data_IF_232208479074
#
_entry.id   IF_232208479074
#
_cell.length_a   1.000
_cell.length_b   1.000
_cell.length_c   1.000
_cell.angle_alpha   90.00
_cell.angle_beta   90.00
_cell.angle_gamma   90.00
#
_symmetry.space_group_name_H-M   'P 1'
#
loop_
_entity.id
_entity.type
_entity.pdbx_description
1 polymer ?
#
# COMPACT_ATOMS: atom_id res chain seq x y z
N UNK A 1 -4.47 12.68 -4.28
CA UNK A 1 -4.95 11.35 -4.75
C UNK A 1 -6.31 11.10 -4.08
N UNK A 2 -7.01 10.32 -5.58
CA UNK A 2 -8.20 10.17 -4.92
C UNK A 2 -9.01 9.35 -5.83
N UNK A 3 -9.35 8.39 -4.56
CA UNK A 3 -9.97 7.07 -5.15
C UNK A 3 -11.10 6.70 -5.17
N UNK A 4 -11.90 6.89 -6.40
CA UNK A 4 -13.84 6.76 -6.45
C UNK A 4 -13.77 5.62 -7.23
N UNK A 5 -15.13 5.62 -6.88
CA UNK A 5 -16.14 4.46 -7.15
C UNK A 5 -15.91 4.02 -8.92
N UNK A 6 -15.60 2.61 -9.17
CA UNK A 6 -15.57 2.31 -11.10
C UNK A 6 -13.91 3.13 -10.75
N UNK A 7 -13.05 3.14 -10.31
CA UNK A 7 -11.37 3.36 -10.88
C UNK A 7 -11.29 2.10 -10.96
N UNK A 8 -10.39 2.47 -12.16
CA UNK A 8 -9.16 0.87 -12.54
C UNK A 8 -8.19 1.22 -11.81
N UNK A 9 -7.44 -0.25 -10.85
CA UNK A 9 -6.75 0.04 -9.77
C UNK A 9 -5.74 -1.06 -10.53
N UNK A 10 -4.42 -0.67 -10.45
CA UNK A 10 -3.30 -1.71 -10.40
C UNK A 10 -2.91 -1.91 -9.36
N UNK A 11 -2.43 -3.14 -8.62
CA UNK A 11 -1.82 -3.44 -7.46
C UNK A 11 -0.78 -4.02 -8.16
N UNK A 12 0.78 -3.29 -7.40
CA UNK A 12 2.05 -4.14 -7.75
C UNK A 12 2.31 -4.13 -6.51
N UNK A 13 3.37 -5.58 -6.24
CA UNK A 13 3.99 -5.88 -5.40
C UNK A 13 4.85 -6.88 -6.15
N UNK A 14 5.95 -7.61 -5.00
CA UNK A 14 7.10 -9.07 -5.29
C UNK A 14 5.75 -9.94 -5.46
N UNK A 15 6.35 -10.95 -6.02
CA UNK A 15 6.23 -12.28 -6.09
C UNK A 15 6.91 -12.98 -4.70
N UNK A 16 7.98 -12.42 -4.33
CA UNK A 16 8.65 -12.80 -3.24
C UNK A 16 8.10 -12.47 -1.81
N UNK A 17 7.22 -11.82 -1.58
CA UNK A 17 6.56 -11.55 -0.70
C UNK A 17 5.64 -12.88 0.31
N UNK A 18 5.76 -13.03 1.62
CA UNK A 18 5.42 -13.79 2.61
C UNK A 18 3.50 -14.15 2.26
N UNK A 19 3.28 -15.21 2.21
CA UNK A 19 2.37 -15.86 2.09
C UNK A 19 1.06 -14.92 3.02
N UNK A 20 1.25 -14.11 4.18
CA UNK A 20 0.63 -13.25 4.92
C UNK A 20 0.88 -12.40 4.18
N UNK A 21 1.25 -11.55 3.82
CA UNK A 21 1.42 -10.04 3.12
C UNK A 21 0.66 -10.46 2.15
N UNK A 22 0.47 -11.65 1.26
CA UNK A 22 0.15 -12.26 -0.30
C UNK A 22 -1.75 -12.51 0.28
N UNK A 23 -2.10 -12.69 1.37
CA UNK A 23 -3.26 -12.66 2.00
C UNK A 23 -3.81 -11.55 2.45
N UNK A 24 -3.20 -10.88 2.96
CA UNK A 24 -3.53 -9.26 3.09
C UNK A 24 -3.57 -8.78 1.54
N UNK A 25 -3.23 -8.60 0.85
CA UNK A 25 -3.00 -7.93 -0.51
C UNK A 25 -4.51 -8.87 -1.20
N UNK A 26 -4.86 -10.11 -1.10
CA UNK A 26 -6.17 -10.74 -1.25
C UNK A 26 -7.08 -9.37 -0.45
N UNK A 27 -7.18 -9.42 0.31
CA UNK A 27 -8.28 -8.87 1.26
C UNK A 27 -8.37 -7.39 1.02
N UNK A 28 -7.43 -6.69 0.57
CA UNK A 28 -7.15 -5.49 -0.05
C UNK A 28 -7.73 -5.11 -1.36
N UNK A 29 -7.22 -6.30 -2.35
CA UNK A 29 -8.42 -6.42 -3.81
C UNK A 29 -9.65 -6.73 -3.58
N UNK A 30 -10.32 -7.47 -2.32
CA UNK A 30 -11.53 -7.73 -2.15
C UNK A 30 -11.93 -6.42 -1.68
N UNK A 31 -11.34 -5.55 -0.98
CA UNK A 31 -11.81 -4.43 -0.41
C UNK A 31 -12.32 -3.08 -1.02
N UNK A 32 -11.06 -3.30 -2.01
CA UNK A 32 -11.25 -2.80 -3.39
C UNK A 32 -11.96 -2.32 -3.63
N UNK A 33 -12.92 -3.84 -4.21
CA UNK A 33 -14.02 -3.70 -5.36
C UNK A 33 -15.13 -4.22 -4.81
N UNK A 34 -15.10 -4.41 -3.49
CA UNK A 34 -17.18 -4.05 -2.54
C UNK A 34 -17.10 -2.65 -1.80
N UNK A 35 -16.00 -2.25 -1.76
CA UNK A 35 -16.62 -0.68 -0.98
C UNK A 35 -16.63 0.32 -2.27
N UNK A 36 -15.99 0.15 -3.25
CA UNK A 36 -15.82 1.30 -4.53
C UNK A 36 -16.00 1.20 -5.66
N UNK A 37 -16.38 0.12 -5.72
CA UNK A 37 -16.89 -1.18 -7.17
C UNK A 37 -15.26 -1.00 -8.19
N UNK A 38 -13.94 -1.09 -7.72
CA UNK A 38 -12.99 -0.89 -8.25
C UNK A 38 -12.54 -1.74 -9.34
N UNK A 39 -12.25 -1.63 -10.41
CA UNK A 39 -11.52 -3.02 -11.47
C UNK A 39 -9.92 -3.08 -10.73
N UNK A 40 -9.44 -4.25 -10.65
CA UNK A 40 -8.25 -4.44 -10.28
C UNK A 40 -7.53 -5.66 -11.51
N UNK A 41 -6.85 -4.59 -11.80
CA UNK A 41 -6.18 -4.77 -13.45
C UNK A 41 -4.88 -4.35 -13.62
N UNK A 42 -4.62 -5.40 -14.54
CA UNK A 42 -2.87 -4.41 -14.87
C UNK A 42 -3.14 -3.41 -16.04
N UNK A 43 -2.60 -2.53 -15.59
CA UNK A 43 -2.42 -1.30 -16.46
C UNK A 43 -3.87 -0.62 -16.01
N UNK A 44 -3.68 -0.39 -15.06
CA UNK A 44 -5.06 0.47 -13.89
C UNK A 44 -4.29 1.87 -14.09
N UNK A 45 -5.27 2.99 -14.28
CA UNK A 45 -5.03 4.49 -14.12
C UNK A 45 -4.19 4.53 -12.84
N UNK A 46 -4.70 4.16 -11.23
CA UNK A 46 -4.48 4.22 -10.46
C UNK A 46 -3.71 3.24 -9.96
N UNK A 47 -2.75 3.06 -9.45
CA UNK A 47 -1.13 2.34 -9.15
C UNK A 47 -0.85 2.68 -7.41
N UNK A 48 -1.34 1.35 -6.88
CA UNK A 48 -0.90 0.90 -5.71
C UNK A 48 0.30 -0.26 -4.90
N UNK A 49 1.16 0.38 -4.91
CA UNK A 49 2.51 -0.16 -4.58
C UNK A 49 2.39 -0.71 -3.45
N UNK A 50 2.65 -1.85 -2.78
CA UNK A 50 2.61 -2.98 -1.70
C UNK A 50 3.90 -3.51 -1.59
N UNK A 51 4.45 -3.51 -0.19
CA UNK A 51 5.51 -4.42 -0.28
C UNK A 51 6.15 -4.13 1.07
N UNK A 52 7.62 -4.76 1.15
CA UNK A 52 8.42 -5.20 2.32
C UNK A 52 9.49 -4.05 2.30
N UNK A 53 10.36 -3.51 3.10
CA UNK A 53 11.36 -2.87 2.52
C UNK A 53 12.52 -3.70 2.02
N UNK A 54 12.83 -3.38 0.45
CA UNK A 54 13.53 -4.70 -0.01
C UNK A 54 13.24 -5.80 -0.80
N UNK A 55 11.89 -5.68 -1.33
CA UNK A 55 11.41 -6.35 -1.56
C UNK A 55 10.75 -6.10 -3.03
N UNK A 56 10.56 -5.17 -3.16
CA UNK A 56 10.27 -4.05 -4.80
C UNK A 56 10.89 -2.85 -4.39
N UNK A 57 11.60 -3.07 -5.66
CA UNK A 57 12.68 -1.50 -5.58
C UNK A 57 12.23 -0.68 -6.31
N UNK A 58 11.22 -0.53 -7.63
CA UNK A 58 10.56 0.72 -7.35
C UNK A 58 9.81 1.18 -6.31
N UNK A 59 9.17 0.37 -5.41
CA UNK A 59 8.55 0.96 -4.10
C UNK A 59 9.55 1.45 -3.20
N UNK A 60 10.78 0.96 -3.30
CA UNK A 60 11.92 1.43 -2.23
C UNK A 60 12.18 2.88 -2.79
N UNK A 61 12.15 3.15 -4.09
CA UNK A 61 12.94 4.37 -4.91
C UNK A 61 12.27 5.50 -4.38
N UNK A 62 10.93 4.93 -4.70
CA UNK A 62 9.34 6.37 -4.54
C UNK A 62 9.36 6.54 -3.12
N UNK A 63 8.91 5.64 -2.23
CA UNK A 63 8.74 5.75 -0.98
C UNK A 63 9.68 6.47 0.12
N UNK A 64 9.36 7.53 1.14
CA UNK A 64 10.47 8.09 1.99
C UNK A 64 10.15 7.08 2.82
N UNK A 65 11.45 6.16 2.57
CA UNK A 65 11.76 4.85 3.40
C UNK A 65 12.49 5.23 4.71
N UNK A 66 13.45 6.26 4.70
CA UNK A 66 14.37 6.61 5.76
C UNK A 66 13.25 7.50 7.13
N UNK A 67 11.99 7.41 6.44
CA UNK A 67 11.15 7.89 7.84
C UNK A 67 10.62 6.72 8.39
N UNK A 68 10.99 5.31 8.04
CA UNK A 68 11.14 4.02 8.96
C UNK A 68 12.19 3.74 9.84
N UNK A 69 13.50 4.49 10.03
CA UNK A 69 14.26 4.30 10.49
C UNK A 69 14.42 5.06 11.63
N UNK A 70 15.09 4.15 12.56
CA UNK A 70 15.38 5.04 14.30
C UNK A 70 16.26 5.76 13.99
N UNK A 71 16.76 6.27 15.34
CA UNK A 71 17.97 6.70 15.20
C UNK A 71 19.16 6.14 15.27
N UNK A 72 19.79 5.09 15.26
CA UNK A 72 20.68 4.53 15.11
C UNK A 72 20.55 4.02 14.06
N UNK A 73 19.62 4.22 12.99
CA UNK A 73 19.60 3.86 11.92
C UNK A 73 19.14 2.34 11.07
N UNK A 74 18.86 1.78 11.80
CA UNK A 74 18.29 0.42 11.35
C UNK A 74 16.68 0.81 11.26
N UNK A 75 16.02 0.05 10.73
CA UNK A 75 14.71 0.42 10.47
C UNK A 75 13.87 -0.18 12.06
N UNK A 76 12.65 1.03 11.93
CA UNK A 76 11.85 0.32 13.36
C UNK A 76 11.18 -0.76 12.85
N UNK A 77 10.85 -1.97 13.62
CA UNK A 77 9.94 -3.06 14.12
C UNK A 77 8.27 -2.76 13.43
N UNK A 78 7.97 -3.67 13.10
CA UNK A 78 6.83 -3.71 12.70
C UNK A 78 6.19 -2.16 12.13
N UNK A 79 6.80 -1.43 11.65
CA UNK A 79 6.37 -0.01 11.09
C UNK A 79 5.94 -0.21 10.16
N UNK A 80 5.34 0.72 9.41
CA UNK A 80 4.87 0.94 7.93
C UNK A 80 4.69 2.30 7.62
N UNK A 81 4.68 2.59 6.51
CA UNK A 81 4.62 4.36 6.22
C UNK A 81 3.71 4.33 4.86
N UNK A 82 2.55 4.72 4.63
CA UNK A 82 1.48 5.13 3.60
C UNK A 82 1.88 6.53 3.28
N UNK A 83 2.32 6.19 1.88
CA UNK A 83 2.56 8.04 0.92
C UNK A 83 1.43 7.67 -0.17
N UNK A 84 0.96 9.14 -0.72
CA UNK A 84 1.16 9.20 -1.86
C UNK A 84 2.45 10.21 -2.24
N UNK A 85 2.42 9.56 -3.71
CA UNK A 85 3.88 9.89 -4.50
C UNK A 85 3.34 10.09 -6.16
N UNK A 86 3.50 11.47 -6.74
CA UNK A 86 3.09 11.24 -8.33
C UNK A 86 2.02 10.67 -9.05
N UNK A 87 0.78 10.49 -7.77
CA UNK A 87 -0.79 10.25 -8.46
C UNK A 87 -0.37 9.05 -7.95
N UNK A 88 0.53 8.27 -7.50
CA UNK A 88 0.72 6.61 -7.11
C UNK A 88 0.22 6.95 -5.44
N UNK A 89 -0.07 5.34 -4.66
CA UNK A 89 -0.22 5.24 -3.30
C UNK A 89 0.83 4.25 -3.22
N UNK A 90 1.79 3.88 -2.05
CA UNK A 90 2.20 3.53 -1.30
C UNK A 90 2.33 3.02 -0.26
N UNK A 91 2.17 1.89 0.00
CA UNK A 91 2.09 1.25 1.93
C UNK A 91 3.26 0.41 1.58
N UNK A 92 4.23 0.67 2.34
CA UNK A 92 5.70 -0.10 3.12
C UNK A 92 5.93 -0.26 4.31
N UNK A 93 6.50 -1.46 4.32
CA UNK A 93 6.60 -1.53 5.96
C UNK A 93 7.89 -2.11 5.77
N UNK A 94 8.03 -2.59 7.22
CA UNK A 94 9.66 -2.43 7.14
C UNK A 94 10.10 -3.50 7.52
N UNK A 95 8.89 -4.59 7.55
CA UNK A 95 9.15 -6.27 7.91
C UNK A 95 7.67 -6.94 7.20
N UNK A 96 7.48 -8.63 7.67
CA UNK A 96 6.20 -8.80 6.85
C UNK A 96 4.90 -8.18 7.85
N UNK A 97 5.02 -8.28 9.29
CA UNK A 97 4.32 -7.55 10.06
C UNK A 97 3.83 -5.96 9.79
N UNK A 98 5.29 -5.57 9.61
CA UNK A 98 4.52 -3.64 9.00
C UNK A 98 3.76 -3.20 7.64
N UNK A 99 3.83 -4.56 6.70
CA UNK A 99 3.72 -4.30 5.83
C UNK A 99 1.97 -5.09 6.08
N UNK A 100 1.76 -5.47 6.56
CA UNK A 100 0.67 -6.50 7.01
C UNK A 100 -0.59 -5.07 7.63
N UNK A 101 -0.16 -4.76 8.44
CA UNK A 101 -0.61 -3.82 9.47
C UNK A 101 -0.72 -2.53 8.67
N UNK A 102 0.32 -2.01 7.56
CA UNK A 102 0.01 -1.03 6.51
C UNK A 102 -1.18 -1.07 5.76
N UNK A 103 -1.55 -2.66 5.00
CA UNK A 103 -2.96 -3.23 4.27
C UNK A 103 -3.69 -2.73 4.81
N UNK A 104 -3.82 -3.45 6.30
CA UNK A 104 -4.86 -3.32 7.19
C UNK A 104 -5.48 -1.99 7.27
N UNK A 105 -4.45 -1.01 7.92
CA UNK A 105 -4.63 0.27 8.13
C UNK A 105 -5.51 1.04 6.96
N UNK A 106 -4.96 0.95 5.94
CA UNK A 106 -5.56 1.06 4.63
C UNK A 106 -6.65 1.11 4.00
N UNK A 107 -7.16 -0.61 4.94
CA UNK A 107 -8.41 -1.22 4.60
C UNK A 107 -9.24 -0.36 5.14
N UNK A 108 -9.04 -0.01 6.12
CA UNK A 108 -9.63 0.41 7.82
C UNK A 108 -10.76 1.95 7.07
N UNK A 109 -9.31 2.36 6.29
CA UNK A 109 -9.67 3.67 5.69
C UNK A 109 -10.69 3.37 4.47
N UNK A 110 -10.67 3.09 3.77
CA UNK A 110 -11.70 2.33 2.60
C UNK A 110 -13.23 2.14 2.87
N UNK A 111 -13.17 1.09 4.33
CA UNK A 111 -14.31 1.11 5.01
C UNK A 111 -14.97 2.26 5.77
N UNK A 112 -14.26 3.25 6.23
CA UNK A 112 -14.55 4.31 6.77
C UNK A 112 -15.34 5.58 5.94
N UNK A 113 -14.24 6.01 4.55
CA UNK A 113 -14.58 6.83 3.95
C UNK A 113 -14.11 6.32 2.45
N UNK A 114 -15.66 5.95 1.92
CA UNK A 114 -15.54 5.63 0.61
C UNK A 114 -14.67 6.51 -0.54
N UNK A 115 -14.72 7.84 -0.40
CA UNK A 115 -14.10 8.97 -1.18
C UNK A 115 -12.87 8.87 -0.32
N UNK A 116 -11.58 8.17 -0.51
CA UNK A 116 -10.49 7.98 -0.07
C UNK A 116 -9.75 9.51 -0.86
N UNK A 117 -9.54 10.24 0.17
CA UNK A 117 -8.88 11.76 -0.10
C UNK A 117 -7.02 11.23 0.35
N UNK A 118 -6.15 10.87 -0.16
CA UNK A 118 -4.83 11.53 0.49
C UNK A 118 -4.15 12.85 0.36
N UNK A 119 -3.98 13.66 0.87
CA UNK A 119 -3.10 14.92 1.20
C UNK A 119 -1.99 14.58 1.17
N UNK A 120 -1.15 15.05 0.70
CA UNK A 120 0.43 14.51 1.03
C UNK A 120 0.81 15.00 2.44
N UNK A 121 1.26 13.86 2.96
CA UNK A 121 1.82 13.98 4.42
C UNK A 121 3.23 14.16 3.86
#
# INVERSE_FOLDING_TARGET
MVIREYSKVELVFSSSESEAVKIALVNLRRDLIRTLDCSVTAGGIIRILVGTVGNLPELDEKADISKLRAEDGTYRKEAFLIQEKDGELLIVGTDRRGTIYGIYDFCEWLGVSPWYFFADV
#
